data_IF_670134890080
#
_entry.id   IF_670134890080
#
_cell.length_a   1.000
_cell.length_b   1.000
_cell.length_c   1.000
_cell.angle_alpha   90.00
_cell.angle_beta   90.00
_cell.angle_gamma   90.00
#
_symmetry.space_group_name_H-M   'P 1'
#
loop_
_entity.id
_entity.type
_entity.pdbx_description
1 polymer ?
#
# COMPACT_ATOMS: atom_id res chain seq x y z
N UNK A 1 -45.55 -27.14 23.08
CA UNK A 1 -45.29 -27.98 22.22
C UNK A 1 -44.81 -27.15 21.14
N UNK A 2 -43.53 -26.83 20.32
CA UNK A 2 -42.87 -27.71 19.79
C UNK A 2 -41.36 -27.47 20.25
N UNK A 3 -40.88 -28.86 20.88
CA UNK A 3 -38.93 -28.89 20.76
C UNK A 3 -38.75 -29.64 19.46
N UNK A 4 -38.18 -28.56 18.92
CA UNK A 4 -37.52 -28.89 17.61
C UNK A 4 -36.57 -27.87 17.16
N UNK A 5 -35.39 -26.79 18.08
CA UNK A 5 -34.70 -26.01 18.00
C UNK A 5 -33.31 -26.62 18.21
N UNK A 6 -33.46 -27.96 19.01
CA UNK A 6 -31.58 -28.05 19.18
C UNK A 6 -31.21 -29.41 19.15
N UNK A 7 -31.89 -30.19 17.75
CA UNK A 7 -31.28 -31.06 16.80
C UNK A 7 -30.49 -30.44 15.73
N UNK A 8 -31.04 -29.24 15.10
CA UNK A 8 -30.02 -28.89 13.68
C UNK A 8 -28.58 -28.46 13.91
N UNK A 9 -29.02 -27.65 15.30
CA UNK A 9 -27.36 -27.05 15.88
C UNK A 9 -26.27 -28.60 16.21
N UNK A 10 -26.50 -29.48 16.70
CA UNK A 10 -25.53 -31.03 16.85
C UNK A 10 -25.65 -31.60 15.42
N UNK A 11 -26.23 -31.40 14.63
CA UNK A 11 -25.65 -32.00 13.10
C UNK A 11 -24.95 -30.94 12.40
N UNK A 12 -25.31 -29.69 12.42
CA UNK A 12 -24.23 -28.63 11.99
C UNK A 12 -22.76 -28.64 12.48
N UNK A 13 -22.76 -28.68 13.95
CA UNK A 13 -21.25 -28.74 14.53
C UNK A 13 -20.34 -29.90 13.70
N UNK A 14 -21.81 -31.13 13.96
CA UNK A 14 -20.66 -32.66 13.63
C UNK A 14 -20.33 -32.78 11.63
N UNK A 15 -21.01 -31.66 11.17
CA UNK A 15 -20.70 -31.49 9.51
C UNK A 15 -19.58 -30.97 9.47
N UNK A 16 -19.46 -29.53 10.28
CA UNK A 16 -18.07 -28.38 10.31
C UNK A 16 -16.55 -29.45 10.39
N UNK A 17 -16.41 -30.18 11.34
CA UNK A 17 -15.93 -31.35 12.25
C UNK A 17 -15.14 -32.36 10.65
N UNK A 18 -16.41 -32.77 9.87
CA UNK A 18 -15.76 -33.61 8.70
C UNK A 18 -15.24 -32.75 7.98
N UNK A 19 -15.90 -32.02 7.45
CA UNK A 19 -15.14 -31.18 6.38
C UNK A 19 -13.81 -30.64 6.59
N UNK A 20 -13.69 -30.53 8.01
CA UNK A 20 -12.20 -29.54 8.44
C UNK A 20 -11.29 -31.28 8.56
N UNK A 21 -11.57 -32.56 8.13
CA UNK A 21 -10.66 -33.68 8.31
C UNK A 21 -10.43 -33.89 6.87
N UNK A 22 -11.48 -33.92 6.18
CA UNK A 22 -11.25 -34.35 4.75
C UNK A 22 -10.43 -32.96 3.93
N UNK A 23 -10.62 -31.85 4.34
CA UNK A 23 -9.66 -30.69 4.06
C UNK A 23 -7.85 -30.75 4.20
N UNK A 24 -8.14 -31.28 5.70
CA UNK A 24 -6.56 -31.76 6.25
C UNK A 24 -6.08 -32.96 5.39
N UNK A 25 -7.37 -33.92 5.14
CA UNK A 25 -6.05 -34.49 4.36
C UNK A 25 -6.17 -34.61 2.84
N UNK A 26 -7.17 -33.90 1.86
CA UNK A 26 -6.69 -33.10 1.09
C UNK A 26 -4.95 -32.39 0.56
N UNK A 27 -5.26 -31.49 1.88
CA UNK A 27 -3.65 -30.75 1.95
C UNK A 27 -2.34 -31.39 2.54
N UNK A 28 -2.37 -32.60 2.66
CA UNK A 28 -1.75 -33.50 3.37
C UNK A 28 -1.18 -34.69 1.98
N UNK A 29 -1.86 -34.40 1.14
CA UNK A 29 -1.60 -34.71 -0.67
C UNK A 29 -1.14 -34.26 -1.46
N UNK A 30 -0.84 -32.80 -1.31
CA UNK A 30 -0.72 -31.74 -2.45
C UNK A 30 0.91 -31.56 -2.26
N UNK A 31 1.92 -32.23 -1.68
CA UNK A 31 3.68 -32.05 -1.56
C UNK A 31 4.28 -33.08 -1.18
N UNK A 32 4.37 -33.61 -2.94
CA UNK A 32 5.36 -34.72 -3.00
C UNK A 32 6.12 -34.04 -3.58
N UNK A 33 7.28 -33.36 -3.54
CA UNK A 33 8.62 -33.17 -4.86
C UNK A 33 8.95 -34.35 -5.14
N UNK A 34 8.62 -35.34 -6.44
CA UNK A 34 9.55 -36.36 -6.75
C UNK A 34 10.75 -36.28 -6.43
N UNK A 35 11.85 -37.28 -6.14
CA UNK A 35 13.24 -37.32 -5.74
C UNK A 35 13.85 -37.49 -7.18
N UNK A 36 14.30 -36.17 -7.09
CA UNK A 36 15.80 -35.97 -7.89
C UNK A 36 16.55 -36.31 -6.98
N UNK A 37 17.44 -37.01 -6.89
CA UNK A 37 18.73 -37.45 -6.54
C UNK A 37 20.17 -35.97 -7.26
N UNK A 38 20.05 -35.31 -6.62
CA UNK A 38 20.93 -33.94 -6.65
C UNK A 38 22.35 -34.50 -6.08
N UNK A 39 22.92 -35.08 -7.01
CA UNK A 39 24.55 -35.53 -7.13
C UNK A 39 25.54 -34.39 -7.01
N UNK A 40 25.54 -34.43 -5.44
CA UNK A 40 26.51 -33.07 -5.33
C UNK A 40 28.16 -32.91 -5.49
N UNK A 41 28.59 -32.36 -6.34
CA UNK A 41 30.09 -31.66 -6.72
C UNK A 41 30.25 -30.55 -5.37
N UNK A 42 31.71 -30.84 -5.63
CA UNK A 42 32.75 -29.72 -4.20
C UNK A 42 32.23 -28.48 -4.71
N UNK A 43 31.49 -27.73 -5.42
CA UNK A 43 30.82 -26.19 -4.92
C UNK A 43 29.42 -26.16 -4.40
N UNK A 44 29.03 -25.79 -3.85
CA UNK A 44 27.15 -25.78 -3.45
C UNK A 44 26.72 -25.19 -4.16
N UNK A 45 26.90 -24.76 -5.60
CA UNK A 45 25.90 -24.21 -6.23
C UNK A 45 25.24 -24.86 -7.01
N UNK A 46 23.98 -25.06 -6.53
CA UNK A 46 22.92 -25.92 -7.50
C UNK A 46 22.56 -24.88 -8.99
N UNK A 47 22.58 -26.38 -9.45
CA UNK A 47 22.81 -25.96 -10.82
C UNK A 47 21.33 -25.98 -11.68
N UNK A 48 21.00 -25.45 -12.83
CA UNK A 48 19.67 -25.14 -13.53
C UNK A 48 19.48 -25.97 -14.81
N UNK A 49 18.81 -26.86 -14.43
CA UNK A 49 18.36 -27.77 -15.78
C UNK A 49 17.72 -27.34 -16.76
N UNK A 50 17.74 -27.20 -18.07
CA UNK A 50 16.56 -26.75 -19.14
C UNK A 50 15.19 -27.97 -19.60
N UNK A 51 14.80 -27.17 -19.42
CA UNK A 51 13.03 -27.93 -19.53
C UNK A 51 12.84 -29.10 -20.59
N UNK A 52 13.77 -28.60 -21.55
CA UNK A 52 13.39 -29.36 -22.47
C UNK A 52 14.35 -30.46 -22.97
N UNK A 53 15.85 -30.04 -22.51
CA UNK A 53 16.31 -31.44 -22.81
C UNK A 53 17.79 -31.91 -21.81
N UNK A 54 16.71 -31.45 -20.36
CA UNK A 54 17.25 -31.58 -19.53
C UNK A 54 19.19 -31.21 -18.44
N UNK A 55 19.73 -30.69 -20.20
CA UNK A 55 21.27 -30.29 -19.89
C UNK A 55 21.33 -29.25 -18.52
N UNK A 56 21.95 -29.63 -17.42
CA UNK A 56 22.06 -28.64 -16.55
C UNK A 56 23.29 -27.66 -16.65
N UNK A 57 22.93 -26.42 -16.46
CA UNK A 57 24.18 -25.29 -16.70
C UNK A 57 24.23 -24.78 -15.11
N UNK A 58 25.99 -24.49 -14.51
CA UNK A 58 25.72 -23.52 -13.38
C UNK A 58 25.52 -22.56 -13.24
N UNK A 59 24.99 -21.45 -14.26
CA UNK A 59 24.38 -20.18 -14.28
C UNK A 59 23.40 -20.35 -15.51
N UNK A 60 22.16 -19.28 -15.33
CA UNK A 60 21.09 -19.19 -16.22
C UNK A 60 21.44 -18.51 -17.44
N UNK A 61 22.80 -17.32 -17.37
CA UNK A 61 22.74 -17.11 -18.17
C UNK A 61 23.47 -17.92 -19.41
N UNK A 62 24.63 -19.38 -19.14
CA UNK A 62 24.57 -20.22 -19.80
C UNK A 62 22.95 -21.12 -20.10
N UNK A 63 21.79 -21.43 -19.77
CA UNK A 63 20.82 -21.75 -20.12
C UNK A 63 20.26 -20.94 -21.06
N UNK A 64 19.95 -19.68 -20.85
CA UNK A 64 19.27 -18.52 -22.02
C UNK A 64 20.30 -18.91 -23.21
N UNK A 65 21.53 -18.80 -22.96
CA UNK A 65 22.10 -18.94 -24.23
C UNK A 65 21.73 -20.27 -25.34
N UNK A 66 21.49 -21.21 -24.01
CA UNK A 66 21.44 -22.71 -24.70
C UNK A 66 20.20 -22.50 -25.10
N UNK A 67 19.23 -22.03 -24.67
CA UNK A 67 17.81 -22.10 -25.16
C UNK A 67 17.73 -21.29 -26.37
N UNK A 68 18.25 -20.16 -26.43
CA UNK A 68 18.62 -19.50 -27.66
C UNK A 68 19.07 -19.97 -28.78
N UNK A 69 20.34 -21.04 -28.79
CA UNK A 69 20.64 -21.81 -29.96
C UNK A 69 19.96 -22.74 -30.14
N UNK A 70 19.64 -23.79 -29.06
CA UNK A 70 19.29 -25.18 -29.56
C UNK A 70 17.78 -25.17 -29.26
N UNK A 71 16.98 -23.99 -28.85
CA UNK A 71 15.28 -24.42 -28.63
C UNK A 71 14.96 -22.92 -29.18
N UNK A 72 15.40 -22.83 -30.14
CA UNK A 72 15.16 -21.20 -30.84
C UNK A 72 13.50 -20.89 -31.06
N UNK A 73 12.89 -21.85 -30.90
CA UNK A 73 11.49 -21.86 -31.39
C UNK A 73 10.34 -22.07 -30.11
N UNK A 74 11.22 -22.32 -28.61
CA UNK A 74 10.48 -22.44 -27.77
C UNK A 74 10.83 -21.06 -26.97
N UNK A 75 9.94 -20.28 -26.28
CA UNK A 75 9.80 -18.92 -25.52
C UNK A 75 10.07 -19.26 -24.52
N UNK A 76 11.29 -18.64 -23.73
CA UNK A 76 11.82 -18.87 -22.15
C UNK A 76 11.12 -18.62 -20.93
N UNK A 77 10.77 -20.16 -20.80
CA UNK A 77 9.88 -20.29 -19.54
C UNK A 77 10.49 -18.82 -18.41
N UNK A 78 9.12 -18.14 -18.20
CA UNK A 78 8.87 -16.85 -17.27
C UNK A 78 9.38 -17.68 -15.59
N UNK A 79 9.97 -18.66 -15.54
CA UNK A 79 10.48 -19.29 -14.24
C UNK A 79 11.98 -18.95 -14.21
N UNK A 80 12.25 -18.88 -15.60
CA UNK A 80 13.73 -18.49 -15.85
C UNK A 80 13.76 -17.01 -16.36
N UNK A 81 12.70 -16.24 -16.03
CA UNK A 81 12.74 -14.59 -16.36
C UNK A 81 13.81 -14.54 -15.00
N UNK A 82 15.06 -13.75 -15.02
CA UNK A 82 15.60 -12.56 -13.90
C UNK A 82 14.84 -11.52 -14.09
N UNK A 83 14.28 -11.43 -12.78
CA UNK A 83 14.46 -9.84 -12.92
C UNK A 83 12.80 -9.70 -11.59
N UNK A 84 13.29 -9.04 -10.64
CA UNK A 84 12.31 -8.80 -9.52
C UNK A 84 10.87 -7.95 -9.78
N UNK A 85 10.92 -7.39 -10.74
CA UNK A 85 9.90 -6.58 -11.70
C UNK A 85 9.23 -7.62 -12.06
N UNK A 86 7.43 -7.68 -11.98
CA UNK A 86 7.06 -8.31 -12.30
C UNK A 86 5.38 -7.67 -13.33
N UNK A 87 5.19 -7.81 -14.54
CA UNK A 87 3.99 -7.81 -14.70
C UNK A 87 2.97 -8.16 -14.29
N UNK A 88 2.01 -7.60 -13.84
CA UNK A 88 0.69 -8.08 -13.61
C UNK A 88 -0.49 -8.80 -14.57
N UNK A 89 -0.46 -8.13 -15.85
CA UNK A 89 -1.10 -8.19 -16.75
C UNK A 89 -0.94 -9.63 -17.08
N UNK A 90 0.59 -10.05 -17.69
CA UNK A 90 1.19 -11.39 -17.75
C UNK A 90 2.32 -11.95 -17.22
N UNK A 91 2.46 -11.33 -16.31
CA UNK A 91 3.51 -12.18 -15.38
C UNK A 91 5.09 -11.58 -15.60
N UNK A 92 5.74 -11.46 -16.98
CA UNK A 92 6.50 -11.58 -17.76
C UNK A 92 7.09 -10.57 -16.71
N UNK A 93 8.57 -10.89 -16.54
CA UNK A 93 9.80 -10.64 -15.17
C UNK A 93 10.91 -9.59 -15.87
N UNK A 94 11.09 -8.52 -15.23
CA UNK A 94 11.95 -7.49 -15.49
C UNK A 94 12.73 -7.21 -14.73
N UNK A 95 14.10 -6.43 -14.84
CA UNK A 95 15.18 -5.98 -14.25
C UNK A 95 14.80 -4.75 -13.22
N UNK A 96 14.62 -3.94 -14.96
CA UNK A 96 14.47 -2.73 -14.51
C UNK A 96 13.21 -2.24 -14.70
N UNK A 97 12.74 -1.44 -14.07
CA UNK A 97 11.38 -0.57 -14.28
C UNK A 97 11.12 0.31 -15.31
N UNK A 98 12.19 0.89 -16.34
CA UNK A 98 12.36 1.29 -17.50
C UNK A 98 11.73 0.13 -18.68
N UNK A 99 11.97 -1.59 -18.29
CA UNK A 99 11.91 -2.21 -19.30
C UNK A 99 10.06 -3.01 -18.72
N UNK A 100 10.12 -2.66 -17.80
CA UNK A 100 8.29 -2.66 -17.51
C UNK A 100 7.11 -2.04 -18.53
N UNK A 101 8.06 -0.90 -17.69
CA UNK A 101 7.32 0.50 -19.01
C UNK A 101 7.00 0.77 -19.95
N UNK A 102 8.18 0.55 -20.84
CA UNK A 102 8.14 -0.51 -22.61
C UNK A 102 7.43 -1.64 -22.75
N UNK A 103 7.44 -2.58 -21.91
CA UNK A 103 6.92 -3.33 -22.05
C UNK A 103 5.07 -3.59 -21.96
N UNK A 104 4.51 -2.24 -20.96
CA UNK A 104 3.48 -2.26 -21.05
C UNK A 104 2.45 -1.18 -21.84
N UNK A 105 3.63 -0.39 -22.63
CA UNK A 105 3.39 0.45 -23.50
C UNK A 105 3.01 -0.10 -24.83
N UNK A 106 4.17 -1.30 -25.01
CA UNK A 106 3.98 -2.03 -26.35
C UNK A 106 3.05 -3.34 -26.59
N UNK A 107 3.14 -4.35 -25.03
CA UNK A 107 2.20 -5.01 -25.42
C UNK A 107 0.72 -4.71 -24.83
N UNK A 108 0.22 -3.96 -23.36
CA UNK A 108 -0.30 -4.03 -23.08
C UNK A 108 -1.19 -2.46 -23.14
N UNK A 109 -0.87 -2.11 -23.82
CA UNK A 109 -1.07 -0.12 -24.44
C UNK A 109 -1.18 0.64 -23.39
N UNK A 110 -0.47 0.60 -22.45
CA UNK A 110 -0.85 1.69 -21.39
C UNK A 110 -0.06 3.05 -21.37
N UNK A 111 -0.38 3.79 -21.04
CA UNK A 111 -0.17 4.93 -20.93
C UNK A 111 0.55 5.37 -19.98
N UNK A 112 2.02 6.18 -20.07
CA UNK A 112 2.39 6.93 -19.05
C UNK A 112 2.63 8.15 -19.07
N UNK A 113 2.38 9.19 -17.91
CA UNK A 113 2.58 10.24 -17.56
C UNK A 113 4.04 10.46 -17.42
N UNK A 114 4.99 10.19 -18.34
CA UNK A 114 6.06 11.45 -17.88
C UNK A 114 6.57 12.70 -18.36
N UNK A 115 7.09 13.26 -17.03
CA UNK A 115 7.37 14.91 -17.51
C UNK A 115 8.82 14.92 -17.13
N UNK A 116 9.31 16.10 -17.92
CA UNK A 116 10.98 16.44 -17.56
C UNK A 116 10.70 17.74 -16.90
N UNK A 117 10.90 18.13 -15.67
CA UNK A 117 10.80 19.20 -15.34
C UNK A 117 12.35 20.03 -14.89
N UNK A 118 12.63 21.02 -14.99
CA UNK A 118 14.10 21.96 -14.85
C UNK A 118 14.16 22.75 -13.60
N UNK A 119 14.94 22.60 -12.56
CA UNK A 119 15.03 23.27 -11.34
C UNK A 119 15.70 24.14 -11.39
N UNK A 120 15.85 25.78 -10.54
CA UNK A 120 17.44 25.85 -10.23
C UNK A 120 18.46 25.62 -9.63
N UNK A 121 17.22 25.06 -8.24
CA UNK A 121 18.07 24.16 -7.07
C UNK A 121 17.92 23.07 -6.39
N UNK A 122 18.20 22.29 -5.60
CA UNK A 122 17.67 21.90 -4.61
C UNK A 122 16.58 22.05 -4.12
N UNK A 123 16.13 23.25 -3.46
CA UNK A 123 15.49 23.44 -2.97
C UNK A 123 14.05 24.21 -3.34
N UNK A 124 13.90 24.42 -4.45
CA UNK A 124 12.86 24.75 -5.35
C UNK A 124 12.60 22.89 -5.83
N UNK A 125 13.42 22.28 -6.27
CA UNK A 125 12.96 20.94 -6.33
C UNK A 125 12.54 20.26 -5.05
N UNK A 126 12.79 20.22 -4.12
CA UNK A 126 12.47 19.77 -2.72
C UNK A 126 10.93 20.42 -2.36
N UNK A 127 11.12 21.89 -2.89
CA UNK A 127 9.44 22.29 -2.10
C UNK A 127 8.64 21.76 -3.22
N UNK A 128 8.85 22.07 -4.57
CA UNK A 128 8.18 21.37 -5.82
C UNK A 128 7.61 19.38 -5.49
N UNK A 129 8.33 19.13 -5.10
CA UNK A 129 8.27 17.30 -4.80
C UNK A 129 7.64 17.54 -3.70
N UNK A 130 7.69 18.51 -2.20
CA UNK A 130 6.76 18.52 -1.39
C UNK A 130 5.19 18.54 -1.10
N UNK A 131 4.98 19.85 -2.15
CA UNK A 131 3.81 19.57 -3.10
C UNK A 131 3.12 19.19 -3.89
N UNK A 132 3.82 17.91 -4.54
CA UNK A 132 3.61 17.04 -5.27
C UNK A 132 3.02 15.91 -4.61
N UNK A 133 3.73 15.38 -3.83
CA UNK A 133 3.18 14.43 -2.99
C UNK A 133 2.28 14.72 -2.49
N UNK A 134 1.77 15.65 -1.75
CA UNK A 134 0.50 16.79 -1.04
C UNK A 134 -0.54 15.91 -1.74
N UNK A 135 -0.49 16.74 -2.80
CA UNK A 135 -1.61 16.80 -3.56
C UNK A 135 -2.01 15.48 -4.50
N UNK A 136 -1.04 15.33 -4.84
CA UNK A 136 -1.17 13.44 -5.28
C UNK A 136 -1.07 12.56 -4.39
N UNK A 137 -1.53 12.31 -3.44
CA UNK A 137 -1.32 11.97 -2.06
C UNK A 137 -0.44 10.12 -2.37
N UNK A 138 0.95 10.89 -2.27
CA UNK A 138 1.91 9.87 -3.13
C UNK A 138 3.19 10.17 -2.09
N UNK A 139 3.79 9.08 -2.07
CA UNK A 139 5.30 9.73 -1.26
C UNK A 139 6.49 8.80 -1.74
N UNK A 140 7.63 9.26 -2.48
CA UNK A 140 8.96 9.07 -2.92
C UNK A 140 10.24 8.90 -1.67
N UNK A 141 10.59 7.77 -2.01
CA UNK A 141 11.89 7.83 -1.17
C UNK A 141 13.07 7.48 -1.96
N UNK A 142 14.38 8.29 -1.21
CA UNK A 142 15.64 8.17 -2.00
C UNK A 142 15.85 6.76 -2.19
N UNK A 143 16.33 6.08 -3.05
CA UNK A 143 16.92 4.64 -3.75
C UNK A 143 18.42 4.97 -4.51
N UNK A 144 18.93 5.69 -4.97
CA UNK A 144 19.86 6.04 -5.11
C UNK A 144 20.62 7.36 -5.30
N UNK A 145 21.84 7.25 -4.80
CA UNK A 145 22.58 8.72 -4.65
C UNK A 145 24.20 9.01 -5.04
N UNK A 146 24.19 9.82 -5.81
CA UNK A 146 25.51 10.77 -5.87
C UNK A 146 25.45 11.68 -6.17
N UNK A 147 26.58 12.75 -5.37
CA UNK A 147 26.63 13.79 -5.01
C UNK A 147 27.97 14.33 -4.71
N UNK A 148 28.71 14.80 -5.74
CA UNK A 148 30.10 14.80 -5.39
C UNK A 148 30.14 16.34 -6.17
N UNK A 149 31.31 17.11 -6.29
CA UNK A 149 31.98 18.25 -6.83
C UNK A 149 31.90 18.29 -8.63
N UNK A 150 31.81 17.44 -9.12
CA UNK A 150 32.07 16.81 -10.26
C UNK A 150 30.35 17.24 -11.33
N UNK A 151 30.31 18.43 -11.52
CA UNK A 151 29.18 18.94 -12.60
C UNK A 151 28.77 17.81 -13.23
N UNK A 152 27.48 17.69 -13.72
CA UNK A 152 26.68 16.67 -14.66
C UNK A 152 26.87 15.06 -14.59
N UNK A 153 27.50 14.88 -13.53
CA UNK A 153 27.50 13.87 -13.00
C UNK A 153 26.91 12.69 -11.74
N UNK A 154 25.91 14.09 -10.88
CA UNK A 154 25.18 13.93 -10.06
C UNK A 154 24.03 13.93 -10.23
N UNK A 155 23.49 12.74 -9.17
CA UNK A 155 21.94 12.12 -9.55
C UNK A 155 21.17 11.57 -8.40
N UNK A 156 20.09 12.10 -7.90
CA UNK A 156 19.25 11.38 -7.01
C UNK A 156 18.07 10.68 -7.43
N UNK A 157 18.14 9.25 -7.45
CA UNK A 157 17.07 7.94 -8.09
C UNK A 157 15.92 8.35 -6.73
N UNK A 158 14.89 8.72 -6.87
CA UNK A 158 13.76 8.57 -5.84
C UNK A 158 12.64 7.52 -6.64
N UNK A 159 12.06 6.51 -5.60
CA UNK A 159 10.94 5.90 -6.17
C UNK A 159 9.72 6.18 -4.96
N UNK A 160 8.57 5.66 -5.81
CA UNK A 160 7.10 5.18 -4.67
C UNK A 160 7.92 4.38 -3.06
N UNK A 161 6.99 4.78 -2.41
CA UNK A 161 7.23 3.90 -1.21
C UNK A 161 6.71 2.84 -1.09
N UNK A 162 5.67 2.42 -1.38
CA UNK A 162 4.99 1.40 -2.13
C UNK A 162 6.02 0.16 -2.51
N UNK A 163 7.13 0.60 -3.76
CA UNK A 163 7.76 -0.06 -4.30
C UNK A 163 8.86 -0.92 -3.63
N UNK A 164 8.89 -2.12 -3.56
CA UNK A 164 9.35 -3.03 -3.31
C UNK A 164 9.23 -4.12 -2.71
N UNK A 165 10.10 -5.01 -1.84
CA UNK A 165 9.45 -6.49 -0.78
C UNK A 165 9.38 -6.16 0.77
N UNK A 166 8.62 -6.61 1.44
CA UNK A 166 8.56 -6.21 3.06
C UNK A 166 10.14 -7.24 3.37
N UNK A 167 10.61 -6.73 3.95
CA UNK A 167 12.19 -7.59 4.67
C UNK A 167 11.56 -7.36 6.00
N UNK A 168 11.30 -8.50 6.70
CA UNK A 168 11.23 -8.62 8.08
C UNK A 168 12.84 -8.96 8.74
N UNK A 169 13.11 -8.42 9.67
CA UNK A 169 14.76 -8.01 10.84
C UNK A 169 14.14 -9.52 10.91
N UNK A 170 15.05 -10.53 10.86
CA UNK A 170 15.08 -11.45 11.43
C UNK A 170 16.72 -11.26 12.63
N UNK A 171 16.24 -10.97 13.83
CA UNK A 171 17.38 -11.13 15.03
C UNK A 171 17.92 -12.40 15.15
N UNK A 172 19.18 -12.82 15.31
CA UNK A 172 19.68 -13.98 15.25
C UNK A 172 19.47 -14.79 16.97
N UNK A 173 19.21 -13.37 17.75
CA UNK A 173 18.42 -14.02 19.09
C UNK A 173 16.91 -13.56 19.03
N UNK A 174 16.30 -14.42 19.44
CA UNK A 174 14.81 -14.48 19.24
C UNK A 174 13.83 -13.36 18.80
N UNK A 175 13.39 -13.74 17.66
CA UNK A 175 13.02 -12.89 16.86
C UNK A 175 11.83 -11.80 17.55
N UNK A 176 11.99 -10.93 18.41
CA UNK A 176 10.87 -9.97 18.73
C UNK A 176 9.86 -9.64 17.39
N UNK A 177 8.85 -10.88 17.03
CA UNK A 177 7.78 -10.28 15.82
C UNK A 177 6.81 -9.53 16.64
N UNK A 178 7.05 -7.75 16.30
CA UNK A 178 6.33 -6.68 16.23
C UNK A 178 5.03 -7.80 15.44
N UNK A 179 3.67 -7.46 16.25
CA UNK A 179 2.63 -7.79 15.62
C UNK A 179 2.25 -6.52 14.26
N UNK A 180 2.16 -6.85 13.31
CA UNK A 180 2.05 -6.13 12.29
C UNK A 180 0.75 -5.29 11.98
N UNK A 181 0.92 -3.88 11.37
CA UNK A 181 0.15 -3.09 12.03
C UNK A 181 -1.09 -3.49 11.56
N UNK A 182 -2.75 -2.57 12.02
CA UNK A 182 -3.74 -2.98 11.06
C UNK A 182 -3.59 -2.77 9.70
N UNK A 183 -3.04 -1.67 9.21
CA UNK A 183 -2.67 -0.83 7.87
C UNK A 183 -2.04 -1.98 7.01
N UNK A 184 -0.87 -3.12 7.61
CA UNK A 184 -0.42 -4.00 7.00
C UNK A 184 0.89 -2.77 6.80
N UNK A 185 1.76 -3.78 5.54
CA UNK A 185 2.75 -3.56 5.08
C UNK A 185 2.76 -2.38 4.43
N UNK A 186 3.72 -1.54 3.90
CA UNK A 186 3.82 -0.15 3.22
C UNK A 186 4.44 -0.87 2.04
N UNK A 187 5.14 -1.83 2.09
CA UNK A 187 5.70 -2.52 0.74
C UNK A 187 4.35 -3.28 0.07
N UNK A 188 4.47 -3.47 -1.19
CA UNK A 188 3.08 -4.32 -2.34
C UNK A 188 4.09 -5.13 -2.56
N UNK A 189 5.15 -5.48 -2.61
CA UNK A 189 5.66 -6.88 -3.04
C UNK A 189 5.70 -6.79 -4.26
N UNK A 190 5.89 -6.00 -4.96
CA UNK A 190 6.15 -5.60 -6.40
C UNK A 190 6.98 -4.38 -6.81
N UNK A 191 7.26 -4.03 -7.79
CA UNK A 191 7.82 -2.56 -8.49
C UNK A 191 7.04 -1.59 -8.82
N UNK A 192 6.98 -0.28 -8.12
CA UNK A 192 6.05 0.45 -8.48
C UNK A 192 6.65 0.87 -9.83
N UNK A 193 6.01 1.06 -11.04
CA UNK A 193 6.77 2.12 -12.12
C UNK A 193 6.74 3.73 -11.71
N UNK A 194 6.21 3.96 -10.76
CA UNK A 194 6.31 5.68 -10.59
C UNK A 194 8.02 5.61 -9.86
N UNK A 195 8.39 6.91 -10.21
CA UNK A 195 9.91 7.18 -9.84
C UNK A 195 10.27 8.85 -10.45
N UNK A 196 11.32 9.24 -10.05
CA UNK A 196 11.95 10.46 -9.94
C UNK A 196 12.98 10.80 -10.16
N UNK A 197 13.90 11.01 -11.52
CA UNK A 197 15.85 10.53 -11.28
C UNK A 197 15.50 12.02 -11.50
N UNK A 198 15.93 12.75 -10.85
CA UNK A 198 17.60 14.40 -10.63
C UNK A 198 18.65 13.83 -11.13
N UNK A 199 18.70 14.50 -12.04
CA UNK A 199 19.92 14.94 -12.65
C UNK A 199 21.04 16.30 -12.78
N UNK A 200 22.08 16.91 -11.76
CA UNK A 200 22.19 18.05 -11.92
C UNK A 200 22.84 18.58 -13.87
N UNK A 201 22.66 19.43 -14.47
CA UNK A 201 23.34 19.57 -15.83
C UNK A 201 24.47 20.63 -15.08
N UNK A 202 25.52 20.65 -16.17
CA UNK A 202 26.45 21.62 -16.38
C UNK A 202 26.47 22.93 -16.36
N UNK A 203 25.16 23.33 -16.59
CA UNK A 203 24.86 24.94 -16.52
C UNK A 203 24.43 24.84 -14.91
N UNK A 204 24.82 23.93 -14.04
CA UNK A 204 24.39 24.15 -12.72
C UNK A 204 22.74 23.96 -12.50
N UNK A 205 21.57 24.18 -13.62
CA UNK A 205 20.09 23.12 -13.06
C UNK A 205 20.38 22.04 -12.87
N UNK A 206 19.19 21.91 -12.28
CA UNK A 206 18.68 20.40 -12.26
C UNK A 206 17.68 20.22 -13.05
N UNK A 207 17.72 18.95 -13.86
CA UNK A 207 16.52 18.31 -14.39
C UNK A 207 15.76 17.16 -13.80
N UNK A 208 14.98 16.93 -13.81
CA UNK A 208 13.86 15.65 -12.73
C UNK A 208 13.10 14.91 -14.14
N UNK A 209 13.37 14.15 -14.27
CA UNK A 209 12.30 13.18 -15.09
C UNK A 209 11.63 12.45 -13.90
N UNK A 210 10.25 12.90 -13.94
CA UNK A 210 9.23 11.92 -13.28
C UNK A 210 8.40 10.79 -13.83
N UNK A 211 8.16 10.20 -13.86
CA UNK A 211 7.18 8.76 -14.28
C UNK A 211 5.80 8.96 -12.64
N UNK A 212 4.33 9.53 -13.29
CA UNK A 212 3.33 10.03 -12.02
C UNK A 212 2.67 8.55 -12.01
N UNK A 213 3.05 8.14 -13.27
CA UNK A 213 2.10 7.01 -13.38
C UNK A 213 2.31 5.55 -12.33
N UNK A 214 1.69 5.46 -11.36
CA UNK A 214 1.41 4.28 -10.25
C UNK A 214 1.00 2.95 -10.91
N UNK A 215 1.99 2.42 -11.80
CA UNK A 215 1.66 0.78 -11.96
C UNK A 215 1.46 -0.38 -10.56
N UNK A 216 0.93 -1.42 -10.22
CA UNK A 216 1.56 -2.20 -9.42
C UNK A 216 0.60 -1.64 -8.15
N UNK A 217 -0.11 -0.57 -7.74
CA UNK A 217 -1.27 -0.43 -6.67
C UNK A 217 -2.14 0.87 -6.58
N UNK A 218 -3.39 0.96 -5.93
CA UNK A 218 -3.64 2.09 -6.16
C UNK A 218 -3.03 2.95 -5.27
N UNK A 219 -3.53 4.70 -5.22
CA UNK A 219 -2.89 5.32 -4.34
C UNK A 219 -3.52 5.36 -3.26
N UNK A 220 -3.21 5.10 -1.50
CA UNK A 220 -3.86 5.03 -0.44
C UNK A 220 -3.12 5.68 0.33
N UNK A 221 -3.76 7.06 1.01
CA UNK A 221 -3.36 7.82 2.28
C UNK A 221 -2.75 6.98 3.16
N UNK A 222 -3.37 6.12 3.51
CA UNK A 222 -3.09 5.49 4.88
C UNK A 222 -1.79 5.26 4.47
N UNK A 223 -1.00 4.87 3.56
CA UNK A 223 0.42 4.34 3.46
C UNK A 223 1.65 5.32 3.06
N UNK A 224 1.17 6.64 2.98
CA UNK A 224 1.82 7.81 2.79
C UNK A 224 2.47 8.44 3.94
N UNK A 225 3.20 9.39 3.58
CA UNK A 225 4.51 9.74 4.81
C UNK A 225 3.08 10.52 6.06
N UNK A 226 3.77 11.02 7.26
CA UNK A 226 2.69 11.50 8.19
C UNK A 226 2.70 12.71 7.69
N UNK A 227 3.21 13.65 6.93
CA UNK A 227 3.08 15.31 6.84
C UNK A 227 2.39 15.11 5.46
N UNK A 228 2.38 14.40 4.59
CA UNK A 228 1.22 14.07 3.87
C UNK A 228 -0.22 13.91 3.96
N UNK A 229 0.03 12.99 5.14
CA UNK A 229 -1.45 13.11 5.69
C UNK A 229 -2.30 13.33 6.42
N UNK A 230 -1.34 14.70 6.97
CA UNK A 230 -1.45 15.51 8.52
C UNK A 230 -2.05 16.89 7.43
N UNK A 231 -1.45 17.13 6.22
CA UNK A 231 -1.90 18.28 5.07
C UNK A 231 -3.38 17.33 4.72
N UNK A 232 -3.60 16.47 4.64
CA UNK A 232 -5.04 16.26 3.58
C UNK A 232 -5.91 15.53 4.59
N UNK A 233 -5.75 15.56 5.92
CA UNK A 233 -6.46 15.39 6.71
C UNK A 233 -6.73 17.29 6.94
N UNK A 234 -5.88 18.38 7.25
CA UNK A 234 -6.61 19.69 7.18
C UNK A 234 -7.15 20.30 6.11
N UNK A 235 -6.57 20.18 4.99
CA UNK A 235 -7.80 20.15 3.61
C UNK A 235 -8.81 19.85 3.50
N UNK A 236 -9.36 18.30 4.67
CA UNK A 236 -10.81 18.05 4.62
C UNK A 236 -10.56 16.58 3.31
N UNK A 237 -9.82 16.33 2.86
CA UNK A 237 -9.96 15.51 1.45
C UNK A 237 -9.75 14.47 1.52
N UNK A 238 -10.37 13.86 3.10
CA UNK A 238 -9.83 12.26 3.07
C UNK A 238 -10.90 12.44 4.36
N UNK A 239 -11.73 11.42 4.26
CA UNK A 239 -12.57 10.55 5.79
C UNK A 239 -11.60 9.82 6.35
N UNK A 240 -10.37 9.33 6.15
CA UNK A 240 -9.21 8.30 6.77
C UNK A 240 -9.15 8.59 7.90
N UNK A 241 -9.89 8.47 9.01
CA UNK A 241 -10.34 8.09 10.52
C UNK A 241 -9.18 7.09 10.82
N UNK A 242 -7.85 7.66 11.34
CA UNK A 242 -7.06 6.39 11.90
C UNK A 242 -7.51 5.56 13.09
N UNK A 243 -7.24 4.42 13.15
CA UNK A 243 -7.93 3.62 14.09
C UNK A 243 -6.67 3.90 14.71
N UNK A 244 -7.51 4.50 16.45
CA UNK A 244 -7.43 4.45 17.64
C UNK A 244 -5.60 4.58 17.78
N UNK A 245 -4.67 4.98 17.40
CA UNK A 245 -3.40 5.89 17.40
C UNK A 245 -3.09 6.40 19.19
N UNK A 246 -2.51 5.68 19.98
CA UNK A 246 -2.05 7.29 21.27
C UNK A 246 -1.43 8.10 20.67
N UNK A 247 -1.24 8.08 19.09
CA UNK A 247 -0.29 9.63 18.76
C UNK A 247 -1.68 10.18 17.89
N UNK A 248 -2.36 10.22 17.80
CA UNK A 248 -3.74 10.88 17.41
C UNK A 248 -4.20 11.17 18.65
N UNK A 249 -4.45 10.73 19.74
CA UNK A 249 -4.87 11.39 21.11
C UNK A 249 -3.96 12.00 21.56
N UNK A 250 -2.30 11.79 21.42
CA UNK A 250 -1.53 13.05 21.31
C UNK A 250 -1.27 14.56 20.88
N UNK A 251 -1.60 14.18 19.51
CA UNK A 251 -1.91 15.44 18.48
C UNK A 251 -2.82 15.65 18.53
N UNK A 252 -3.95 15.50 19.19
CA UNK A 252 -5.39 16.01 19.50
C UNK A 252 -4.66 16.82 20.53
N UNK A 253 -4.38 16.11 21.80
CA UNK A 253 -4.46 16.60 23.49
C UNK A 253 -2.96 18.16 22.85
N UNK A 254 -2.24 17.89 21.89
CA UNK A 254 -1.77 19.48 21.99
C UNK A 254 -1.94 20.74 21.07
N UNK A 255 -3.39 20.15 20.50
CA UNK A 255 -3.97 20.88 19.17
C UNK A 255 -5.07 21.42 20.11
N UNK A 256 -5.89 21.10 20.94
CA UNK A 256 -7.07 21.28 21.90
C UNK A 256 -6.63 21.72 23.12
N UNK A 257 -7.04 23.02 23.70
CA UNK A 257 -6.65 23.73 24.81
C UNK A 257 -7.51 22.93 25.98
N UNK A 258 -7.27 22.86 27.07
CA UNK A 258 -8.24 21.71 28.45
C UNK A 258 -9.48 22.88 28.33
N UNK A 259 -9.50 24.38 27.72
CA UNK A 259 -11.16 25.10 27.82
C UNK A 259 -12.08 24.52 26.39
N UNK A 260 -11.26 24.47 25.44
CA UNK A 260 -11.88 23.91 24.21
C UNK A 260 -11.98 22.08 24.63
N UNK A 261 -11.54 21.42 25.03
CA UNK A 261 -12.23 20.32 25.36
C UNK A 261 -13.34 19.95 26.31
N UNK A 262 -13.25 21.33 27.01
CA UNK A 262 -14.49 21.37 28.00
C UNK A 262 -16.15 21.49 27.37
N UNK A 263 -15.63 22.47 26.29
CA UNK A 263 -16.30 22.83 25.77
C UNK A 263 -17.34 22.08 24.40
N UNK A 264 -16.12 21.20 23.95
CA UNK A 264 -16.56 19.58 23.16
C UNK A 264 -17.18 18.92 23.42
N UNK A 265 -16.77 18.78 24.88
CA UNK A 265 -17.73 17.45 25.51
C UNK A 265 -19.41 18.54 25.92
N UNK A 266 -19.31 19.30 26.60
CA UNK A 266 -20.27 19.74 26.72
C UNK A 266 -21.38 20.08 25.69
N UNK A 267 -20.55 20.52 24.20
CA UNK A 267 -21.67 20.47 23.21
C UNK A 267 -21.98 19.13 22.91
N UNK A 268 -20.76 18.21 22.48
CA UNK A 268 -21.81 16.62 22.79
C UNK A 268 -22.58 16.28 23.32
N UNK A 269 -22.44 16.58 24.83
CA UNK A 269 -23.57 15.84 25.81
C UNK A 269 -25.20 16.79 25.68
N UNK A 270 -25.16 17.96 25.10
CA UNK A 270 -26.05 18.69 24.29
C UNK A 270 -26.97 18.09 22.76
N UNK A 271 -26.09 17.95 22.40
CA UNK A 271 -26.55 17.13 21.06
C UNK A 271 -27.39 15.73 21.65
N UNK A 272 -26.27 15.02 22.48
CA UNK A 272 -26.92 13.31 22.22
C UNK A 272 -28.10 13.73 23.69
N UNK A 273 -28.44 14.55 24.28
CA UNK A 273 -30.03 15.17 25.06
C UNK A 273 -30.90 15.49 24.29
N UNK A 274 -30.61 16.33 23.29
CA UNK A 274 -31.49 16.37 21.87
C UNK A 274 -31.73 15.82 21.38
N UNK A 275 -30.81 14.66 20.65
CA UNK A 275 -31.36 13.56 20.06
C UNK A 275 -31.91 12.19 20.79
N UNK A 276 -32.06 12.27 22.34
CA UNK A 276 -33.15 11.24 23.28
C UNK A 276 -34.22 12.16 23.37
N UNK A 277 -34.73 13.12 23.18
CA UNK A 277 -36.01 14.20 23.12
C UNK A 277 -36.64 13.57 21.73
N UNK A 278 -35.89 13.65 20.71
CA UNK A 278 -36.07 13.90 19.38
C UNK A 278 -36.73 12.23 18.74
N UNK A 279 -36.18 11.21 19.79
CA UNK A 279 -36.46 9.50 19.55
C UNK A 279 -37.78 9.61 20.92
N UNK A 280 -37.69 10.21 21.51
CA UNK A 280 -39.30 9.87 22.64
C UNK A 280 -40.18 10.95 21.87
N UNK A 281 -39.91 11.73 21.14
CA UNK A 281 -41.19 12.17 20.30
C UNK A 281 -41.62 12.21 18.80
N UNK A 282 -40.63 10.68 18.52
CA UNK A 282 -41.04 10.28 17.56
C UNK A 282 -41.74 8.59 17.81
N UNK A 283 -42.12 8.38 18.64
CA UNK A 283 -42.23 7.47 18.98
C UNK A 283 -43.77 8.19 19.53
N UNK A 284 -44.28 8.73 19.92
CA UNK A 284 -45.43 9.18 20.20
C UNK A 284 -45.90 9.52 18.80
N UNK A 285 -46.98 9.53 18.66
CA UNK A 285 -48.10 10.05 17.31
C UNK A 285 -48.90 10.85 17.54
N UNK A 286 -48.48 12.16 17.51
CA UNK A 286 -49.15 13.34 17.52
C UNK A 286 -48.62 14.53 16.96
N UNK A 287 -49.30 15.50 15.78
CA UNK A 287 -48.50 16.93 15.27
C UNK A 287 -47.83 17.47 16.29
N UNK A 288 -48.07 17.83 17.25
CA UNK A 288 -47.32 18.48 17.90
C UNK A 288 -45.56 18.02 18.15
N UNK A 289 -45.77 16.75 17.89
CA UNK A 289 -44.20 16.57 18.04
C UNK A 289 -43.11 16.54 16.53
N UNK A 290 -44.31 17.12 15.53
CA UNK A 290 -43.46 17.94 14.37
C UNK A 290 -42.64 19.07 14.26
N UNK A 291 -43.34 19.59 15.21
CA UNK A 291 -42.90 21.30 15.34
C UNK A 291 -41.69 20.97 16.59
N UNK A 292 -42.15 20.08 17.59
CA UNK A 292 -40.54 19.87 18.69
C UNK A 292 -39.73 19.36 17.84
N UNK A 293 -39.93 18.32 16.87
CA UNK A 293 -38.60 18.05 16.27
C UNK A 293 -38.13 18.86 15.21
N UNK A 294 -38.88 19.81 14.58
CA UNK A 294 -38.14 20.91 13.79
C UNK A 294 -37.37 21.86 15.12
N UNK A 295 -37.89 22.41 15.76
CA UNK A 295 -37.12 23.22 16.76
C UNK A 295 -35.58 22.55 17.64
N UNK A 296 -35.85 21.14 17.67
CA UNK A 296 -34.73 20.38 17.99
C UNK A 296 -33.80 20.40 16.71
N UNK A 297 -34.27 19.28 15.49
CA UNK A 297 -33.15 20.32 14.31
C UNK A 297 -32.46 20.96 14.41
N UNK A 298 -33.32 22.51 14.54
CA UNK A 298 -32.37 23.96 14.43
C UNK A 298 -31.37 23.91 15.64
N UNK A 299 -31.82 23.50 16.97
CA UNK A 299 -30.70 23.44 17.63
C UNK A 299 -29.66 22.41 17.79
N UNK A 300 -29.83 21.19 16.80
CA UNK A 300 -28.70 20.49 16.50
C UNK A 300 -27.87 21.27 15.16
N UNK A 301 -28.43 21.83 14.13
CA UNK A 301 -27.85 22.52 13.38
C UNK A 301 -26.70 23.91 13.86
N UNK A 302 -27.64 24.52 15.30
CA UNK A 302 -26.88 25.40 15.59
C UNK A 302 -25.54 24.80 16.48
N UNK A 303 -26.00 23.72 17.38
CA UNK A 303 -24.78 23.49 17.70
C UNK A 303 -23.42 22.41 17.12
N UNK A 304 -24.11 22.22 15.79
CA UNK A 304 -22.83 21.95 14.99
C UNK A 304 -22.26 22.93 13.99
N UNK A 305 -22.94 24.06 14.01
CA UNK A 305 -21.93 25.28 13.23
C UNK A 305 -21.09 25.82 14.30
N UNK A 306 -21.60 25.48 15.66
CA UNK A 306 -20.49 26.29 16.95
C UNK A 306 -19.17 24.73 16.34
N UNK A 307 -19.49 23.27 16.66
CA UNK A 307 -19.02 22.84 16.88
C UNK A 307 -17.89 22.54 15.59
N UNK A 308 -18.73 22.99 14.26
CA UNK A 308 -17.61 22.96 13.13
C UNK A 308 -16.87 24.53 13.26
N UNK A 309 -17.07 25.71 13.99
CA UNK A 309 -15.95 27.09 14.03
C UNK A 309 -15.60 26.76 15.12
N UNK A 310 -15.57 26.00 16.35
CA UNK A 310 -14.38 25.95 17.05
C UNK A 310 -13.71 24.73 17.13
N UNK A 311 -14.12 23.70 15.84
CA UNK A 311 -13.22 22.26 15.33
C UNK A 311 -12.89 22.83 13.86
N UNK A 312 -12.70 23.99 13.70
CA UNK A 312 -11.82 24.44 12.68
C UNK A 312 -10.13 24.31 13.05
N UNK A 313 -9.74 23.71 12.66
CA UNK A 313 -7.96 23.47 12.59
C UNK A 313 -7.04 25.04 12.42
#
# INVERSE_FOLDING_TARGET
>A
MDRNSGLDDLVNVSIDMLYSEQEAQVAAQAIAPENEASNKTKSGKKMIGCPICGIEYATLYNLKRHMATKHKDVPIPDTLSRGNTKCLECNARFYQTKELVKHLESEHKMEFQIETLTFRDLEEFDAWKDNYEKTNHCYYIAYGSRWDDDPGKNFKDFRCNRSGWYRSKKSNDEPRQRKMKSAGSNKIGNNCTSTIKLRDKVDGTLQATINMTHYSHEIEIKHVSRKVRDYNIEQGTTDYIYPDTKSVKRAYKRRVTPAQREELSNVKYQIQAELLKIQELVEGSSVSNLQNIQMLYNRLQTARTVYEETNVP
#
